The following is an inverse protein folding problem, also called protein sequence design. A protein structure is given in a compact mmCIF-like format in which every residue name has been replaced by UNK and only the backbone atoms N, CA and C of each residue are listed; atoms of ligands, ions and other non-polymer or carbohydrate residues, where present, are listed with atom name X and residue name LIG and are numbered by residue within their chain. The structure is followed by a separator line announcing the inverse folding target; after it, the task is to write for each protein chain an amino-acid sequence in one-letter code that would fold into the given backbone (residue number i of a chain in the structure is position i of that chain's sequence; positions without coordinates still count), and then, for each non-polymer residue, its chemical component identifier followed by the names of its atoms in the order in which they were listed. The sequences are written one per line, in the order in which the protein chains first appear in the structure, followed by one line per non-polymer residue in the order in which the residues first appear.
data_IF_054044847686
#
_entry.id   IF_054044847686
#
_cell.length_a   1.000
_cell.length_b   1.000
_cell.length_c   1.000
_cell.angle_alpha   90.00
_cell.angle_beta   90.00
_cell.angle_gamma   90.00
#
_symmetry.space_group_name_H-M   'P 1'
#
loop_
_entity.id
_entity.type
_entity.pdbx_description
1 polymer ?
#
# COMPACT_ATOMS: atom_id res chain seq x y z
N UNK A 1 -5.29 -36.91 -60.46
CA UNK A 1 -5.10 -35.90 -59.51
C UNK A 1 -6.51 -35.64 -59.81
N UNK A 2 -7.45 -35.27 -58.60
CA UNK A 2 -9.04 -35.31 -58.88
C UNK A 2 -9.10 -33.89 -58.05
N UNK A 3 -10.08 -33.60 -59.22
CA UNK A 3 -10.43 -32.08 -58.60
C UNK A 3 -11.60 -32.20 -57.10
N UNK A 4 -11.70 -33.71 -57.39
CA UNK A 4 -12.73 -34.03 -55.47
C UNK A 4 -11.61 -33.73 -53.94
N UNK A 5 -10.51 -34.00 -54.57
CA UNK A 5 -9.24 -33.74 -53.55
C UNK A 5 -8.79 -32.28 -53.59
N UNK A 6 -9.14 -31.21 -54.51
CA UNK A 6 -9.08 -29.99 -54.19
C UNK A 6 -10.00 -29.43 -53.14
N UNK A 7 -11.32 -29.57 -53.88
CA UNK A 7 -12.56 -29.33 -52.83
C UNK A 7 -12.50 -29.54 -51.75
N UNK A 8 -12.52 -30.58 -51.72
CA UNK A 8 -12.12 -31.19 -49.76
C UNK A 8 -11.15 -30.31 -48.78
N UNK A 9 -10.49 -29.53 -49.70
CA UNK A 9 -9.21 -28.75 -49.24
C UNK A 9 -9.77 -27.44 -48.83
N UNK A 10 -10.56 -26.78 -49.63
CA UNK A 10 -11.02 -25.40 -49.82
C UNK A 10 -12.29 -26.05 -48.29
N UNK A 11 -12.70 -26.81 -48.55
CA UNK A 11 -13.90 -26.45 -47.32
C UNK A 11 -13.69 -27.15 -45.77
N UNK A 12 -12.17 -27.45 -45.70
CA UNK A 12 -11.49 -27.00 -44.22
C UNK A 12 -10.89 -25.98 -44.79
N UNK A 13 -11.46 -24.82 -43.92
CA UNK A 13 -11.01 -23.46 -43.77
C UNK A 13 -9.77 -23.63 -43.10
N UNK A 14 -8.73 -22.89 -42.72
CA UNK A 14 -7.88 -22.21 -41.44
C UNK A 14 -8.43 -23.16 -40.08
N UNK A 15 -8.03 -24.17 -39.62
CA UNK A 15 -8.12 -24.50 -38.21
C UNK A 15 -7.77 -23.45 -37.52
N UNK A 16 -8.83 -22.81 -36.74
CA UNK A 16 -8.60 -21.82 -35.32
C UNK A 16 -7.71 -22.38 -34.89
N UNK A 17 -6.44 -21.41 -34.61
CA UNK A 17 -5.44 -21.65 -33.33
C UNK A 17 -6.05 -21.11 -32.20
N UNK A 18 -6.15 -22.13 -31.45
CA UNK A 18 -6.58 -21.41 -30.18
C UNK A 18 -5.71 -20.96 -29.33
N UNK A 19 -5.10 -19.34 -29.93
CA UNK A 19 -4.27 -18.75 -28.86
C UNK A 19 -4.67 -18.93 -28.05
N UNK A 20 -3.48 -19.42 -27.06
CA UNK A 20 -3.81 -19.76 -25.66
C UNK A 20 -3.94 -18.30 -24.83
N UNK A 21 -5.27 -17.95 -24.24
CA UNK A 21 -5.90 -16.53 -23.51
C UNK A 21 -4.84 -15.92 -21.84
N UNK A 22 -3.28 -15.26 -22.81
CA UNK A 22 -2.52 -14.62 -22.05
C UNK A 22 -3.31 -14.50 -20.73
N UNK A 23 -3.86 -15.15 -19.51
CA UNK A 23 -4.13 -14.42 -18.04
C UNK A 23 -3.54 -13.61 -17.53
N UNK A 24 -3.77 -12.47 -18.13
CA UNK A 24 -3.27 -10.92 -17.26
C UNK A 24 -3.13 -11.36 -15.83
N UNK A 25 -1.72 -11.65 -15.21
CA UNK A 25 -1.74 -10.87 -13.70
C UNK A 25 -3.18 -10.38 -13.21
N UNK A 26 -4.03 -10.45 -12.00
CA UNK A 26 -4.82 -9.44 -12.25
C UNK A 26 -4.14 -8.66 -10.95
N UNK A 27 -4.02 -7.53 -11.37
CA UNK A 27 -3.60 -6.13 -10.72
C UNK A 27 -4.07 -6.37 -9.39
N UNK A 28 -2.72 -6.94 -8.07
CA UNK A 28 -3.25 -6.73 -7.08
C UNK A 28 -3.85 -5.62 -6.21
N UNK A 29 -5.30 -5.44 -6.43
CA UNK A 29 -5.59 -4.26 -5.10
C UNK A 29 -4.58 -3.65 -4.62
N UNK A 30 -3.87 -2.70 -4.62
CA UNK A 30 -3.35 -2.04 -3.32
C UNK A 30 -4.70 -1.39 -2.09
N UNK A 31 -4.85 -2.28 -1.13
CA UNK A 31 -5.55 -1.73 -0.37
C UNK A 31 -5.47 -0.62 0.25
N UNK A 32 -6.46 0.41 -0.14
CA UNK A 32 -6.12 1.88 0.25
C UNK A 32 -5.79 2.24 1.58
N UNK A 33 -4.48 2.94 1.69
CA UNK A 33 -4.12 3.50 3.40
C UNK A 33 -5.10 3.83 3.52
N UNK A 34 -5.75 2.79 5.05
CA UNK A 34 -6.83 3.30 5.29
C UNK A 34 -5.82 5.16 6.43
N UNK A 35 -6.15 6.29 5.91
CA UNK A 35 -6.17 7.27 6.70
C UNK A 35 -6.29 7.21 8.69
N UNK A 36 -4.99 7.23 8.94
CA UNK A 36 -4.76 7.05 10.68
C UNK A 36 -5.43 8.20 10.82
N UNK A 37 -6.45 7.73 11.84
CA UNK A 37 -7.15 9.45 12.76
C UNK A 37 -6.34 9.28 13.91
N UNK A 38 -5.07 10.22 14.17
CA UNK A 38 -4.35 10.17 15.64
C UNK A 38 -4.88 10.65 17.10
N UNK A 39 -6.38 11.00 16.67
CA UNK A 39 -7.48 11.58 17.30
C UNK A 39 -8.40 10.29 18.13
N UNK A 40 -8.15 9.47 17.30
CA UNK A 40 -9.42 8.49 17.83
C UNK A 40 -8.83 6.77 17.93
N UNK A 41 -9.28 6.57 19.39
CA UNK A 41 -8.92 5.17 19.11
C UNK A 41 -9.79 3.99 18.56
N UNK A 42 -8.97 3.49 17.78
CA UNK A 42 -9.81 2.19 16.63
C UNK A 42 -11.11 1.62 17.88
N UNK A 43 -12.32 1.42 17.03
CA UNK A 43 -13.37 0.65 18.07
C UNK A 43 -12.90 -1.00 18.24
N UNK A 44 -11.75 -1.03 17.83
CA UNK A 44 -11.19 -2.83 18.05
C UNK A 44 -10.21 -2.73 19.16
N UNK A 45 -10.31 -1.99 20.22
CA UNK A 45 -10.51 -1.76 21.27
C UNK A 45 -11.36 -1.82 22.48
N UNK A 46 -12.15 -2.70 22.70
CA UNK A 46 -13.37 -2.36 23.62
C UNK A 46 -12.84 -2.58 25.08
N UNK A 47 -12.04 -2.75 25.55
CA UNK A 47 -11.14 -2.77 26.61
C UNK A 47 -10.68 -1.24 26.96
N UNK A 48 -10.79 -0.03 26.31
CA UNK A 48 -10.23 1.11 26.11
C UNK A 48 -11.60 2.06 26.40
N UNK A 49 -12.80 1.06 26.22
CA UNK A 49 -13.68 1.70 26.59
C UNK A 49 -14.28 1.72 27.48
N UNK A 50 -13.61 0.95 28.99
CA UNK A 50 -13.64 0.86 30.04
C UNK A 50 -13.72 2.17 31.17
N UNK A 51 -14.61 2.15 31.74
CA UNK A 51 -14.63 3.76 32.69
C UNK A 51 -13.50 3.21 33.55
N UNK A 52 -12.53 4.55 34.25
CA UNK A 52 -11.18 4.37 34.77
C UNK A 52 -11.78 6.06 35.82
N UNK A 53 -11.40 5.42 37.05
CA UNK A 53 -10.95 6.79 38.42
C UNK A 53 -9.54 6.66 39.02
N UNK A 54 -9.21 7.89 38.51
CA UNK A 54 -7.93 7.97 39.10
C UNK A 54 -7.50 9.37 39.59
N UNK A 55 -6.60 9.53 40.56
CA UNK A 55 -6.34 11.07 40.93
C UNK A 55 -4.86 10.64 40.89
N UNK A 56 -3.89 11.61 40.00
CA UNK A 56 -2.47 12.00 40.28
C UNK A 56 -1.89 13.74 40.78
N UNK A 57 -1.31 13.26 41.58
CA UNK A 57 -0.63 14.73 42.48
C UNK A 57 0.56 14.56 41.93
N UNK A 58 1.33 15.43 41.34
CA UNK A 58 2.72 16.13 40.92
C UNK A 58 3.47 15.00 40.47
N UNK A 59 2.90 13.55 39.90
CA UNK A 59 3.59 12.42 39.24
C UNK A 59 4.38 12.93 38.10
N UNK A 60 5.78 11.86 37.80
CA UNK A 60 6.28 12.35 36.75
C UNK A 60 5.36 11.70 35.07
N UNK A 61 5.19 12.12 34.24
CA UNK A 61 4.20 12.38 33.22
C UNK A 61 4.75 10.82 32.76
N UNK A 62 6.01 9.91 32.80
CA UNK A 62 6.04 8.68 31.96
C UNK A 62 5.39 7.88 32.61
N UNK A 63 5.54 8.37 34.29
CA UNK A 63 4.76 6.88 35.92
C UNK A 63 3.55 7.13 35.62
N UNK A 64 2.68 8.23 34.87
CA UNK A 64 1.61 8.32 34.68
C UNK A 64 1.02 7.87 33.55
N UNK A 65 1.55 7.66 32.09
CA UNK A 65 1.94 6.76 31.21
C UNK A 65 1.99 5.13 31.07
N UNK A 66 2.86 4.70 32.20
CA UNK A 66 2.81 3.30 32.92
C UNK A 66 1.26 2.51 33.50
N UNK A 67 1.18 3.39 33.80
CA UNK A 67 0.11 3.42 35.16
C UNK A 67 -1.54 3.26 33.86
N UNK A 68 -1.21 4.24 33.23
CA UNK A 68 -2.39 4.09 32.31
C UNK A 68 -2.52 2.65 30.97
N UNK A 69 -0.94 2.17 30.74
CA UNK A 69 -0.56 1.20 30.27
C UNK A 69 -1.29 0.00 31.23
N UNK A 70 -0.92 -0.34 32.45
CA UNK A 70 -1.27 -1.61 32.98
C UNK A 70 -3.11 -1.30 32.63
N UNK A 71 -3.75 -0.46 33.64
CA UNK A 71 -5.57 -0.01 33.45
C UNK A 71 -5.56 -0.66 31.79
N UNK A 72 -4.93 0.02 30.75
CA UNK A 72 -5.83 -0.27 29.34
C UNK A 72 -5.35 -1.62 28.97
N UNK A 73 -4.24 -2.67 29.24
CA UNK A 73 -3.89 -3.63 28.96
C UNK A 73 -3.17 -3.38 27.35
N UNK A 74 -2.73 -2.44 27.51
CA UNK A 74 -1.85 -1.55 26.39
C UNK A 74 -0.91 -1.51 26.60
N UNK A 75 0.72 -1.72 25.60
CA UNK A 75 1.65 -1.12 25.69
C UNK A 75 1.95 0.27 25.25
N UNK A 76 2.41 1.17 26.22
CA UNK A 76 2.46 1.99 25.66
C UNK A 76 4.35 2.83 25.88
N UNK A 77 4.67 3.03 24.46
CA UNK A 77 6.10 3.72 24.32
C UNK A 77 6.12 5.27 24.90
N UNK A 78 6.91 5.53 25.21
CA UNK A 78 6.69 7.20 25.48
C UNK A 78 8.41 7.61 25.15
N UNK A 79 8.33 8.32 24.40
CA UNK A 79 9.36 9.33 23.61
C UNK A 79 9.81 9.80 24.58
N UNK A 80 11.61 10.15 24.72
CA UNK A 80 12.22 11.10 25.80
C UNK A 80 12.16 12.24 25.39
N UNK A 81 11.63 12.69 24.84
CA UNK A 81 10.81 14.11 24.96
C UNK A 81 9.54 14.42 26.18
N UNK A 82 9.19 13.51 26.37
CA UNK A 82 7.84 13.47 26.97
C UNK A 82 8.11 13.13 28.27
N UNK A 83 8.41 14.55 28.68
CA UNK A 83 8.83 15.34 30.31
C UNK A 83 7.75 15.77 31.56
N UNK A 84 8.19 15.89 32.68
CA UNK A 84 7.27 16.48 33.49
C UNK A 84 6.22 16.55 34.28
N UNK A 85 5.91 16.99 35.25
CA UNK A 85 5.02 16.66 36.33
C UNK A 85 3.45 16.75 35.86
N UNK A 86 2.51 16.27 36.36
CA UNK A 86 1.63 16.51 36.14
C UNK A 86 0.28 16.07 37.47
N UNK A 87 -0.42 16.88 37.37
CA UNK A 87 -1.88 16.46 38.42
C UNK A 87 -3.49 16.51 37.85
N UNK A 88 -3.60 15.39 37.75
CA UNK A 88 -5.24 15.39 37.37
C UNK A 88 -5.80 14.60 38.03
N UNK A 89 -7.27 14.90 38.21
CA UNK A 89 -8.16 14.00 39.06
C UNK A 89 -9.38 13.51 38.14
N UNK A 90 -9.49 12.34 37.83
CA UNK A 90 -10.38 11.86 36.76
C UNK A 90 -11.88 11.08 37.33
N UNK A 91 -12.68 10.86 37.45
CA UNK A 91 -14.02 10.37 38.16
C UNK A 91 -14.53 9.32 36.74
N UNK A 92 -14.79 8.15 36.74
CA UNK A 92 -15.77 7.58 35.95
C UNK A 92 -15.70 8.35 34.38
N UNK A 93 -14.35 8.03 33.84
CA UNK A 93 -14.50 8.71 32.41
C UNK A 93 -13.88 7.50 32.05
N UNK A 94 -14.45 7.01 30.48
CA UNK A 94 -13.93 6.30 29.59
C UNK A 94 -11.94 6.66 29.24
N UNK A 95 -11.48 4.96 29.82
CA UNK A 95 -10.08 5.10 29.54
C UNK A 95 -9.59 6.01 28.03
N UNK A 96 -10.24 5.76 26.91
CA UNK A 96 -9.67 6.67 26.21
C UNK A 96 -9.90 8.09 26.34
N UNK A 97 -10.80 8.31 26.40
CA UNK A 97 -10.95 10.22 26.85
C UNK A 97 -10.11 10.73 27.92
N UNK A 98 -10.02 9.88 28.48
CA UNK A 98 -9.10 9.86 30.03
C UNK A 98 -7.54 10.11 29.05
N UNK A 99 -7.21 9.03 28.69
CA UNK A 99 -5.90 9.01 27.68
C UNK A 99 -5.89 10.68 26.86
N UNK A 100 -6.89 10.82 26.40
CA UNK A 100 -6.90 12.11 25.55
C UNK A 100 -6.45 13.38 25.98
N UNK A 101 -7.15 13.10 27.10
CA UNK A 101 -6.97 14.36 27.67
C UNK A 101 -5.54 14.47 28.60
N UNK A 102 -5.02 13.52 28.86
CA UNK A 102 -3.97 13.73 29.69
C UNK A 102 -2.68 14.03 28.12
N UNK A 103 -2.68 13.48 27.31
CA UNK A 103 -2.06 13.75 25.79
C UNK A 103 -2.31 15.45 25.59
N UNK A 104 -3.74 16.09 25.48
CA UNK A 104 -3.72 17.23 25.45
C UNK A 104 -3.40 18.29 26.30
N UNK A 105 -3.30 17.79 27.65
CA UNK A 105 -2.89 19.02 28.68
C UNK A 105 -1.35 19.59 28.43
N UNK A 106 -0.49 18.43 27.63
CA UNK A 106 1.11 18.67 27.82
C UNK A 106 1.19 18.99 26.20
N UNK A 107 0.40 18.92 25.16
CA UNK A 107 -0.02 18.90 23.76
C UNK A 107 1.40 17.48 22.73
N UNK A 108 0.65 16.70 23.63
CA UNK A 108 1.41 15.02 23.01
C UNK A 108 0.28 14.83 22.48
N UNK A 109 0.86 13.60 21.40
CA UNK A 109 0.30 13.53 20.36
C UNK A 109 0.29 11.53 20.66
N UNK A 110 -0.82 10.57 20.36
CA UNK A 110 -0.24 9.24 20.46
C UNK A 110 -0.42 8.49 18.96
N UNK A 111 0.47 7.75 18.53
CA UNK A 111 0.76 7.36 16.98
C UNK A 111 -0.22 5.46 17.74
N UNK A 112 -1.18 5.09 17.33
CA UNK A 112 -1.65 3.72 17.95
C UNK A 112 -1.44 2.73 16.75
N UNK A 113 -0.75 1.63 16.84
CA UNK A 113 -0.46 0.39 16.32
C UNK A 113 -1.38 -0.69 16.79
N UNK A 114 -2.71 -1.05 16.08
CA UNK A 114 -3.55 -1.78 16.46
C UNK A 114 -3.17 -3.06 16.67
N UNK A 115 -1.72 -3.36 14.87
CA UNK A 115 -1.43 -4.64 14.78
C UNK A 115 -0.72 -4.75 15.96
N UNK A 116 0.54 -4.41 16.62
CA UNK A 116 1.15 -4.66 17.32
C UNK A 116 0.60 -4.49 19.30
N UNK A 117 -0.10 -3.93 19.16
CA UNK A 117 -0.92 -3.63 20.70
C UNK A 117 0.02 -2.38 21.11
N UNK A 118 0.34 -1.48 20.04
CA UNK A 118 1.36 -0.27 20.83
C UNK A 118 0.58 1.18 20.65
N UNK A 119 1.08 1.51 21.63
CA UNK A 119 0.48 2.96 21.62
C UNK A 119 1.90 3.97 21.81
N UNK A 120 2.42 4.31 20.92
CA UNK A 120 3.47 5.50 20.82
C UNK A 120 3.44 6.90 21.42
N UNK A 121 3.41 7.71 22.38
CA UNK A 121 3.38 8.90 22.63
C UNK A 121 4.37 9.58 22.60
N UNK A 122 4.42 10.86 21.75
CA UNK A 122 5.55 11.65 21.62
C UNK A 122 4.92 13.21 21.00
N UNK A 123 5.92 14.57 20.68
CA UNK A 123 5.74 15.57 20.23
C UNK A 123 4.69 15.35 19.07
N UNK A 124 3.87 15.71 19.01
CA UNK A 124 3.68 16.35 17.45
C UNK A 124 4.46 16.41 15.72
N UNK A 125 5.57 17.07 16.08
CA UNK A 125 6.94 17.51 15.70
C UNK A 125 7.21 15.92 15.25
N UNK A 126 7.73 15.58 16.38
CA UNK A 126 8.24 14.02 16.06
C UNK A 126 7.33 13.15 15.63
N UNK A 127 6.61 12.85 15.54
CA UNK A 127 5.35 12.00 14.90
C UNK A 127 5.40 12.20 13.51
N UNK A 128 4.94 13.71 12.70
CA UNK A 128 5.17 14.09 11.68
C UNK A 128 6.45 13.96 11.15
N UNK A 129 7.81 14.16 11.14
CA UNK A 129 8.80 13.87 10.99
C UNK A 129 8.88 12.55 10.57
N UNK A 130 8.64 11.82 11.43
CA UNK A 130 8.66 9.95 11.34
C UNK A 130 7.58 9.67 10.37
N UNK A 131 6.65 9.86 9.81
CA UNK A 131 5.43 10.27 9.38
C UNK A 131 5.69 10.06 7.80
N UNK A 132 6.51 11.64 7.65
CA UNK A 132 7.12 12.29 6.20
C UNK A 132 8.30 10.77 6.07
N UNK A 133 9.64 10.86 6.83
CA UNK A 133 10.08 9.87 6.46
C UNK A 133 9.95 8.31 6.11
N UNK A 134 8.79 7.93 6.93
CA UNK A 134 8.19 6.82 6.39
C UNK A 134 7.04 6.51 5.23
N UNK A 135 6.78 7.83 5.02
CA UNK A 135 6.18 7.98 3.11
C UNK A 135 7.47 8.17 2.33
N UNK A 136 8.35 8.85 2.39
CA UNK A 136 9.25 9.30 1.57
C UNK A 136 10.06 7.40 1.47
N UNK A 137 10.25 7.02 2.62
CA UNK A 137 10.81 5.15 2.09
C UNK A 137 9.70 4.74 1.21
N UNK A 138 8.40 4.80 1.60
CA UNK A 138 7.71 4.02 1.03
C UNK A 138 7.68 4.36 -0.48
N UNK A 139 7.72 6.06 -0.77
CA UNK A 139 7.76 6.24 -2.61
C UNK A 139 9.49 5.70 -2.90
N UNK A 140 10.30 5.90 -2.07
CA UNK A 140 11.63 4.79 -3.05
C UNK A 140 11.07 3.73 -3.43
N UNK A 141 10.70 3.32 -2.13
CA UNK A 141 10.53 1.34 -2.52
C UNK A 141 9.75 1.05 -3.51
N UNK A 142 8.59 2.07 -3.64
CA UNK A 142 7.86 2.04 -4.78
C UNK A 142 8.30 2.60 -6.27
N UNK A 143 8.92 3.34 -6.31
CA UNK A 143 9.52 3.83 -7.37
C UNK A 143 10.78 2.58 -7.93
N UNK A 144 11.90 2.42 -6.85
CA UNK A 144 12.13 0.74 -7.06
C UNK A 144 12.14 0.05 -7.61
N UNK A 145 10.12 -0.68 -7.04
CA UNK A 145 9.78 -1.67 -7.85
C UNK A 145 9.68 -1.35 -9.04
N UNK A 146 8.86 0.10 -9.32
CA UNK A 146 8.42 0.39 -10.79
C UNK A 146 9.83 0.27 -11.64
N UNK A 147 10.86 0.89 -11.25
CA UNK A 147 12.20 0.68 -12.20
C UNK A 147 12.45 -0.55 -12.71
N UNK A 148 12.68 -1.69 -11.37
CA UNK A 148 12.85 -3.10 -11.50
C UNK A 148 11.63 -3.60 -13.02
N UNK A 149 10.38 -3.45 -12.77
CA UNK A 149 9.74 -3.74 -13.64
C UNK A 149 9.34 -3.11 -14.63
N UNK A 150 10.17 -2.19 -15.22
CA UNK A 150 10.39 -1.61 -16.54
C UNK A 150 11.57 -1.87 -16.95
N UNK A 151 12.82 -2.77 -16.26
CA UNK A 151 13.88 -3.54 -17.05
C UNK A 151 13.55 -4.86 -16.75
N UNK A 152 12.19 -4.85 -17.22
CA UNK A 152 11.85 -6.76 -17.81
C UNK A 152 12.77 -7.13 -19.09
N UNK A 153 13.34 -8.00 -19.00
CA UNK A 153 14.30 -8.53 -20.15
C UNK A 153 13.57 -8.39 -21.33
N UNK A 154 13.80 -7.76 -22.58
CA UNK A 154 13.16 -7.44 -23.51
C UNK A 154 13.35 -9.26 -24.44
N UNK A 155 12.15 -9.55 -24.09
CA UNK A 155 11.63 -10.90 -25.14
C UNK A 155 11.89 -10.88 -26.82
N UNK A 156 13.02 -11.48 -27.42
CA UNK A 156 12.67 -11.15 -28.73
C UNK A 156 12.35 -12.55 -29.25
N UNK A 157 11.43 -12.38 -30.24
CA UNK A 157 10.93 -13.37 -30.82
C UNK A 157 10.47 -13.42 -32.40
N UNK A 158 11.28 -14.39 -33.18
CA UNK A 158 11.09 -14.75 -34.80
C UNK A 158 10.40 -14.97 -35.16
N UNK A 159 9.20 -14.52 -36.00
CA UNK A 159 8.26 -15.03 -36.54
C UNK A 159 7.93 -15.16 -37.94
N UNK A 160 8.32 -16.12 -38.52
CA UNK A 160 8.11 -16.30 -40.05
C UNK A 160 6.89 -16.18 -40.34
N UNK A 161 6.88 -15.17 -41.72
CA UNK A 161 5.48 -14.90 -42.41
C UNK A 161 5.40 -15.26 -43.49
N UNK A 162 3.94 -16.11 -43.53
CA UNK A 162 3.58 -16.60 -45.21
C UNK A 162 2.91 -16.48 -45.93
N UNK A 163 2.16 -15.54 -45.76
CA UNK A 163 1.31 -14.75 -46.78
C UNK A 163 1.42 -12.83 -46.56
N UNK A 164 2.16 -12.32 -46.01
CA UNK A 164 2.27 -11.16 -45.88
C UNK A 164 3.56 -10.68 -45.94
N UNK A 165 3.85 -9.82 -46.74
CA UNK A 165 5.50 -9.18 -46.53
C UNK A 165 6.23 -8.85 -45.35
N UNK A 166 7.14 -8.73 -44.66
CA UNK A 166 7.89 -8.33 -43.44
C UNK A 166 7.51 -6.86 -43.62
N UNK A 167 7.14 -5.71 -44.37
CA UNK A 167 7.14 -4.75 -44.09
C UNK A 167 6.10 -3.92 -44.06
N UNK A 168 4.96 -4.70 -44.56
CA UNK A 168 3.45 -4.44 -44.31
C UNK A 168 3.14 -5.22 -43.29
N UNK A 169 3.66 -6.20 -42.23
CA UNK A 169 3.50 -6.53 -41.18
C UNK A 169 3.95 -5.81 -40.09
N UNK A 170 5.31 -5.20 -40.70
CA UNK A 170 5.64 -4.02 -39.63
C UNK A 170 4.89 -2.65 -39.34
N UNK A 171 4.41 -2.29 -40.90
CA UNK A 171 3.34 -1.16 -41.23
C UNK A 171 1.92 -1.11 -40.06
N UNK A 172 1.12 -2.58 -40.09
CA UNK A 172 0.40 -2.79 -39.37
C UNK A 172 0.65 -2.96 -37.22
N UNK A 173 1.64 -3.91 -37.54
CA UNK A 173 1.69 -3.66 -35.80
C UNK A 173 2.28 -2.26 -35.45
N UNK A 174 2.88 -1.01 -35.89
CA UNK A 174 3.11 -0.65 -35.59
C UNK A 174 1.81 0.74 -35.33
N UNK A 175 0.89 0.78 -36.27
CA UNK A 175 -0.33 1.18 -36.41
C UNK A 175 -1.47 1.01 -35.41
N UNK A 176 -1.38 -0.48 -34.98
CA UNK A 176 -1.93 -1.22 -33.75
C UNK A 176 -1.34 -0.79 -32.26
N UNK A 177 0.10 -0.64 -32.58
CA UNK A 177 0.48 -0.36 -31.05
C UNK A 177 0.61 1.08 -30.85
N UNK A 178 0.32 2.10 -31.91
CA UNK A 178 0.43 3.77 -31.72
C UNK A 178 -1.58 3.62 -31.55
N UNK A 179 -2.22 3.50 -32.46
CA UNK A 179 -3.70 2.99 -31.81
C UNK A 179 -4.07 3.05 -30.23
N UNK A 180 -3.43 2.02 -29.83
CA UNK A 180 -3.68 1.48 -28.76
C UNK A 180 -3.12 2.50 -27.66
N UNK A 181 -3.03 3.48 -27.82
CA UNK A 181 -2.21 4.52 -26.83
C UNK A 181 -1.49 4.12 -25.86
N UNK A 182 -0.92 2.86 -25.94
CA UNK A 182 0.32 2.16 -24.95
C UNK A 182 1.58 3.40 -25.33
N UNK A 183 1.54 4.25 -24.28
CA UNK A 183 3.01 5.01 -24.24
C UNK A 183 3.89 3.99 -23.55
N UNK A 184 4.70 2.98 -24.21
CA UNK A 184 5.28 2.33 -23.47
C UNK A 184 6.29 1.96 -24.74
N UNK A 185 7.82 2.42 -24.23
CA UNK A 185 9.15 2.78 -24.87
C UNK A 185 8.60 1.62 -26.57
N UNK A 186 8.56 2.19 -27.69
CA UNK A 186 8.71 2.06 -28.77
C UNK A 186 10.13 1.51 -29.20
N UNK A 187 9.96 -0.15 -29.39
CA UNK A 187 11.22 -0.73 -29.32
C UNK A 187 11.08 -0.79 -30.85
N UNK A 188 12.12 -0.68 -32.16
CA UNK A 188 11.82 -0.54 -33.60
C UNK A 188 11.83 -2.19 -34.09
N UNK A 189 10.62 -2.07 -34.36
CA UNK A 189 10.71 -3.29 -35.18
C UNK A 189 11.71 -3.87 -36.19
N UNK A 190 13.05 -4.68 -36.29
CA UNK A 190 13.82 -4.38 -37.23
C UNK A 190 13.16 -6.02 -38.41
N UNK A 191 13.54 -5.66 -39.87
CA UNK A 191 13.26 -6.65 -40.60
C UNK A 191 14.21 -6.76 -41.47
N UNK A 192 14.68 -7.53 -41.24
CA UNK A 192 16.09 -8.73 -42.23
C UNK A 192 15.53 -8.98 -43.33
#
# INVERSE_FOLDING_TARGET
MGKAELEKMAEMGPVPVEADVVKLKKRKKISSVKEKNYLLIPDEYPTLKQNVSFRFQNMDYAEVMTLMAKIGGVNILVGDEVAGAISAELDNVPWDKAFNALLDMKNYAADIDVASNIIRVATPATLTSQESYKSARAQAVKKKVELEDSVEPIISEIFRLYYISPAEAKATITELFTATGAAGAFIPIQVT
#
